data_IF_994422927769
#
_entry.id   IF_994422927769
#
_cell.length_a   1.000
_cell.length_b   1.000
_cell.length_c   1.000
_cell.angle_alpha   90.00
_cell.angle_beta   90.00
_cell.angle_gamma   90.00
#
_symmetry.space_group_name_H-M   'P 1'
#
loop_
_entity.id
_entity.type
_entity.pdbx_description
1 polymer ?
#
# COMPACT_ATOMS: atom_id res chain seq x y z
N UNK A 1 16.58 1.93 -12.80
CA UNK A 1 15.61 2.65 -11.09
C UNK A 1 14.82 1.19 -10.72
N UNK A 2 14.46 0.66 -9.39
CA UNK A 2 14.45 -0.49 -8.82
C UNK A 2 13.29 0.13 -8.14
N UNK A 3 11.89 -0.56 -8.43
CA UNK A 3 10.66 -0.40 -8.30
C UNK A 3 9.88 -1.77 -7.38
N UNK A 4 9.95 -1.79 -5.99
CA UNK A 4 9.55 -2.69 -5.48
C UNK A 4 7.98 -2.21 -4.67
N UNK A 5 6.58 -3.11 -5.14
CA UNK A 5 4.92 -3.37 -5.12
C UNK A 5 4.87 -4.21 -4.19
N UNK A 6 4.32 -3.59 -3.32
CA UNK A 6 4.00 -4.45 -1.77
C UNK A 6 2.36 -4.38 -2.21
N UNK A 7 1.99 -5.40 -2.14
CA UNK A 7 0.17 -5.78 -2.10
C UNK A 7 0.00 -5.42 -4.27
N UNK A 8 1.03 -5.37 -4.88
CA UNK A 8 0.17 -5.86 -5.93
C UNK A 8 -0.56 -6.60 -6.61
N UNK A 9 -1.34 -7.42 -6.00
CA UNK A 9 -2.69 -8.12 -6.83
C UNK A 9 -3.59 -7.12 -6.00
N UNK A 10 -3.67 -6.01 -4.94
CA UNK A 10 -4.52 -5.59 -4.38
C UNK A 10 -4.98 -4.77 -5.74
N UNK A 11 -6.44 -3.61 -5.29
CA UNK A 11 -6.65 -2.60 -5.99
C UNK A 11 -5.57 -1.25 -6.47
N UNK A 12 -4.92 -0.89 -5.79
CA UNK A 12 -4.03 0.31 -5.63
C UNK A 12 -2.74 -0.30 -6.46
N UNK A 13 -2.23 -1.66 -6.14
CA UNK A 13 -1.43 -1.97 -6.81
C UNK A 13 -0.93 -2.87 -8.26
N UNK A 14 -2.76 -3.18 -8.57
CA UNK A 14 -2.82 -3.12 -9.89
C UNK A 14 -2.92 -2.03 -10.65
N UNK A 15 -3.43 -0.77 -9.67
CA UNK A 15 -3.15 0.58 -10.46
C UNK A 15 -2.06 1.02 -10.98
N UNK A 16 -1.28 0.53 -10.00
CA UNK A 16 0.00 1.14 -10.05
C UNK A 16 0.91 0.05 -11.24
N UNK A 17 0.55 -0.73 -11.53
CA UNK A 17 1.06 -1.55 -12.55
C UNK A 17 0.77 -0.84 -13.83
N UNK A 18 -0.65 -0.52 -14.12
CA UNK A 18 -1.26 -0.20 -15.08
C UNK A 18 -0.98 1.04 -15.44
N UNK A 19 -0.54 1.77 -14.46
CA UNK A 19 0.39 3.39 -14.69
C UNK A 19 1.75 3.49 -15.39
N UNK A 20 2.24 2.65 -14.36
CA UNK A 20 3.42 2.17 -15.44
C UNK A 20 3.42 1.88 -16.57
N UNK A 21 2.82 0.99 -16.85
CA UNK A 21 2.35 0.09 -18.43
C UNK A 21 2.73 1.49 -19.46
N UNK A 22 1.55 2.13 -19.30
CA UNK A 22 0.73 2.99 -19.93
C UNK A 22 1.71 4.60 -20.32
N UNK A 23 2.19 5.09 -19.22
CA UNK A 23 2.93 6.55 -18.83
C UNK A 23 4.93 5.90 -18.90
N UNK A 24 5.18 4.90 -18.51
CA UNK A 24 6.66 4.42 -18.62
C UNK A 24 6.63 3.23 -18.35
N UNK A 25 6.82 2.93 -20.14
CA UNK A 25 7.50 1.54 -19.99
C UNK A 25 8.57 0.83 -20.13
N UNK A 26 9.73 2.12 -20.36
CA UNK A 26 11.38 2.14 -19.55
C UNK A 26 11.41 1.37 -18.20
N UNK A 27 10.44 1.81 -17.43
CA UNK A 27 10.84 1.27 -15.70
C UNK A 27 10.27 -0.12 -15.63
N UNK A 28 11.37 -0.80 -14.52
CA UNK A 28 11.60 -2.07 -14.52
C UNK A 28 10.58 -2.51 -12.87
N UNK A 29 9.81 -3.48 -12.98
CA UNK A 29 9.65 -3.97 -11.41
C UNK A 29 10.95 -4.74 -11.37
N UNK A 30 11.39 -4.80 -9.90
CA UNK A 30 11.96 -5.28 -9.13
C UNK A 30 11.54 -6.42 -8.59
N UNK A 31 10.18 -6.00 -7.65
CA UNK A 31 9.94 -6.78 -6.71
C UNK A 31 8.28 -6.67 -6.83
N UNK A 32 7.67 -8.05 -6.59
CA UNK A 32 6.01 -7.91 -6.60
C UNK A 32 5.91 -9.09 -5.24
N UNK A 33 4.85 -8.53 -4.60
CA UNK A 33 4.29 -8.80 -3.05
C UNK A 33 2.59 -8.97 -3.47
N UNK A 34 2.32 -9.92 -2.98
CA UNK A 34 1.29 -10.39 -2.79
C UNK A 34 0.67 -11.16 -1.67
N UNK A 35 -0.43 -11.37 -1.08
CA UNK A 35 -0.90 -12.24 0.64
C UNK A 35 -0.94 -13.38 -0.13
N UNK A 36 -2.35 -14.06 -1.18
CA UNK A 36 -2.64 -14.92 -0.65
C UNK A 36 -3.51 -15.43 -2.65
N UNK A 37 -3.32 -14.12 -3.57
CA UNK A 37 -3.90 -14.18 -4.64
C UNK A 37 -2.42 -14.53 -5.69
N UNK A 38 -2.71 -16.16 -5.50
CA UNK A 38 -1.05 -16.67 -6.72
C UNK A 38 -1.47 -16.63 -8.19
N UNK A 39 -2.94 -16.85 -8.42
CA UNK A 39 -3.14 -16.71 -9.66
C UNK A 39 -2.30 -15.55 -10.90
N UNK A 40 -3.20 -14.45 -9.95
CA UNK A 40 -2.85 -13.17 -10.36
C UNK A 40 -1.35 -13.02 -10.23
N UNK A 41 -0.95 -13.00 -9.39
CA UNK A 41 0.71 -13.09 -9.17
C UNK A 41 1.42 -13.12 -9.93
N UNK A 42 0.90 -14.95 -10.58
CA UNK A 42 1.63 -15.71 -11.60
C UNK A 42 1.51 -14.76 -12.57
N UNK A 43 0.21 -14.12 -13.46
CA UNK A 43 0.07 -13.33 -14.22
C UNK A 43 1.14 -12.24 -14.27
N UNK A 44 1.39 -11.48 -13.22
CA UNK A 44 2.11 -10.31 -13.05
C UNK A 44 3.48 -10.47 -13.54
N UNK A 45 4.12 -11.84 -12.48
CA UNK A 45 4.97 -12.18 -13.02
C UNK A 45 5.58 -12.51 -14.74
N UNK A 46 4.47 -12.83 -15.09
CA UNK A 46 4.66 -13.37 -16.47
C UNK A 46 5.19 -12.08 -17.83
N UNK A 47 3.65 -11.10 -17.50
CA UNK A 47 3.87 -9.78 -17.60
C UNK A 47 5.27 -8.82 -17.73
N UNK A 48 5.59 -8.87 -16.35
CA UNK A 48 6.25 -7.69 -15.80
C UNK A 48 7.98 -7.92 -15.34
N UNK A 49 7.67 -9.50 -15.52
CA UNK A 49 9.32 -10.27 -15.44
C UNK A 49 9.60 -9.66 -14.36
N UNK A 50 9.17 -9.60 -13.34
CA UNK A 50 10.15 -9.08 -11.94
C UNK A 50 11.28 -9.96 -11.42
N UNK A 51 12.54 -9.46 -11.07
CA UNK A 51 13.61 -10.02 -10.46
C UNK A 51 13.41 -11.08 -9.28
N UNK A 52 12.37 -10.53 -8.69
CA UNK A 52 11.86 -10.83 -6.99
C UNK A 52 10.48 -10.87 -7.31
N UNK A 53 9.71 -12.24 -6.49
CA UNK A 53 8.13 -12.04 -6.29
C UNK A 53 8.15 -12.97 -4.77
N UNK A 54 7.13 -12.74 -4.04
CA UNK A 54 6.90 -12.89 -2.36
C UNK A 54 5.62 -13.19 -2.79
N UNK A 55 4.62 -14.65 -1.87
CA UNK A 55 3.55 -14.98 -1.68
C UNK A 55 3.31 -14.89 -0.07
N UNK A 56 2.81 -13.85 0.23
CA UNK A 56 2.91 -14.53 1.89
C UNK A 56 2.10 -15.00 2.57
N UNK A 57 0.94 -16.13 1.75
CA UNK A 57 0.17 -17.27 2.28
C UNK A 57 1.32 -18.46 1.72
N UNK A 58 1.71 -19.30 2.76
CA UNK A 58 2.65 -20.23 2.73
C UNK A 58 2.14 -21.27 2.07
N UNK A 59 1.01 -21.45 2.34
CA UNK A 59 0.29 -22.91 2.01
C UNK A 59 0.13 -23.11 -0.04
N UNK A 60 0.10 -21.55 -0.22
CA UNK A 60 -0.12 -21.40 -1.86
C UNK A 60 1.84 -21.31 -1.89
N UNK A 61 2.31 -20.75 -1.73
CA UNK A 61 4.22 -20.23 -1.55
C UNK A 61 4.27 -22.14 -2.14
N UNK A 62 4.48 -23.00 -1.26
CA UNK A 62 4.91 -24.34 -1.24
C UNK A 62 4.48 -24.46 -3.00
N UNK A 63 3.16 -24.39 -3.27
CA UNK A 63 2.98 -24.54 -4.62
C UNK A 63 3.43 -23.95 -5.62
N UNK A 64 3.95 -23.18 -5.39
CA UNK A 64 4.76 -22.34 -6.88
C UNK A 64 5.93 -22.80 -6.78
N UNK A 65 6.84 -23.21 -7.96
CA UNK A 65 8.10 -23.13 -8.23
C UNK A 65 9.06 -22.47 -7.89
N UNK A 66 10.20 -22.42 -7.66
CA UNK A 66 10.78 -21.70 -6.47
C UNK A 66 11.33 -20.49 -7.55
N UNK A 67 11.17 -21.09 -8.74
CA UNK A 67 11.72 -19.99 -10.22
C UNK A 67 10.47 -20.06 -11.60
N UNK A 68 10.00 -19.01 -11.78
CA UNK A 68 8.96 -18.63 -12.71
C UNK A 68 9.25 -17.91 -13.46
N UNK A 69 9.47 -18.41 -15.14
CA UNK A 69 10.08 -16.97 -16.10
C UNK A 69 11.07 -16.53 -15.55
N UNK A 70 12.58 -17.07 -15.09
CA UNK A 70 13.42 -16.28 -14.25
C UNK A 70 13.48 -15.29 -13.28
N UNK A 71 12.12 -15.11 -12.90
CA UNK A 71 12.14 -14.43 -11.50
C UNK A 71 11.60 -15.51 -10.06
N UNK A 72 12.82 -14.92 -8.79
CA UNK A 72 13.24 -15.65 -7.96
C UNK A 72 11.82 -15.31 -7.18
N UNK A 73 11.31 -16.52 -6.36
CA UNK A 73 10.49 -16.54 -5.52
C UNK A 73 10.83 -16.97 -4.02
N UNK A 74 11.24 -15.52 -3.29
CA UNK A 74 11.29 -15.25 -1.67
C UNK A 74 10.39 -16.00 -1.54
N UNK A 75 10.97 -16.82 -0.03
CA UNK A 75 10.27 -16.74 1.15
C UNK A 75 10.17 -15.89 1.85
N UNK A 76 9.48 -15.75 3.26
CA UNK A 76 9.38 -14.70 4.28
C UNK A 76 11.07 -13.84 4.32
N UNK A 77 11.75 -14.74 5.30
CA UNK A 77 13.32 -14.64 5.50
C UNK A 77 14.04 -14.02 4.51
N UNK A 78 14.29 -14.23 3.28
CA UNK A 78 14.68 -13.93 2.33
C UNK A 78 14.37 -12.85 1.33
N UNK A 79 13.16 -12.49 1.81
CA UNK A 79 12.48 -11.27 1.61
C UNK A 79 13.43 -9.87 2.54
N UNK A 80 12.83 -10.22 3.83
CA UNK A 80 13.75 -9.35 5.35
C UNK A 80 14.82 -9.05 4.51
N UNK A 81 15.71 -10.07 4.29
CA UNK A 81 17.43 -10.15 3.69
C UNK A 81 17.22 -9.02 2.68
N UNK A 82 16.83 -9.76 1.47
CA UNK A 82 16.66 -8.88 0.60
C UNK A 82 16.40 -7.09 0.69
N UNK A 83 15.24 -6.86 1.85
CA UNK A 83 14.59 -5.31 2.58
C UNK A 83 16.18 -4.82 2.98
N UNK A 84 16.68 -5.40 3.68
CA UNK A 84 17.93 -4.88 4.76
C UNK A 84 19.07 -4.74 3.67
N UNK A 85 19.11 -5.59 2.66
CA UNK A 85 20.65 -5.47 1.90
C UNK A 85 20.78 -4.82 0.84
N UNK A 86 19.01 -4.73 -0.07
CA UNK A 86 18.97 -3.90 -1.48
C UNK A 86 18.12 -2.73 -0.94
N UNK A 87 19.30 -1.92 -1.83
CA UNK A 87 18.43 -0.22 -1.65
C UNK A 87 17.13 -0.81 -2.72
N UNK A 88 16.16 0.39 -2.97
CA UNK A 88 15.71 0.25 -3.79
C UNK A 88 15.60 1.74 -4.45
N UNK A 89 15.15 2.43 -5.71
CA UNK A 89 14.31 3.75 -5.93
C UNK A 89 13.08 4.62 -5.57
N UNK A 90 12.01 3.53 -5.50
CA UNK A 90 10.94 3.57 -5.31
C UNK A 90 10.32 2.07 -4.32
N UNK A 91 9.75 2.20 -3.63
CA UNK A 91 8.36 1.09 -2.88
C UNK A 91 7.10 1.71 -2.89
N UNK A 92 6.39 1.00 -3.55
CA UNK A 92 5.19 1.16 -3.13
C UNK A 92 4.20 0.41 -2.27
N UNK A 93 4.02 0.92 -0.87
CA UNK A 93 3.44 0.44 0.06
C UNK A 93 1.79 0.37 0.12
N UNK A 94 1.43 -0.67 -1.02
CA UNK A 94 -0.23 -0.97 -1.05
C UNK A 94 -1.19 -1.80 -0.23
N UNK A 95 -0.78 -2.13 1.13
CA UNK A 95 -0.59 -3.39 1.97
C UNK A 95 -1.69 -2.43 2.69
N UNK A 96 -3.18 -2.44 2.36
CA UNK A 96 -4.02 -2.10 3.59
C UNK A 96 -4.56 -2.29 5.04
N UNK A 97 -4.45 -1.32 5.94
CA UNK A 97 -4.66 -2.07 6.89
C UNK A 97 -3.29 -1.96 8.27
N UNK A 98 -3.18 -2.55 9.12
CA UNK A 98 -1.80 -2.71 10.27
C UNK A 98 -1.07 -3.50 9.75
N UNK A 99 -1.25 -4.53 8.61
CA UNK A 99 -0.38 -5.22 8.61
C UNK A 99 0.56 -4.53 7.50
N UNK A 100 0.54 -3.51 7.02
CA UNK A 100 1.62 -2.82 6.45
C UNK A 100 2.75 -2.27 7.24
N UNK A 101 2.43 -2.47 8.73
CA UNK A 101 3.32 -1.98 9.52
C UNK A 101 4.63 -3.51 9.93
N UNK A 102 4.25 -4.81 8.77
CA UNK A 102 5.36 -5.58 9.12
C UNK A 102 6.60 -5.08 8.29
N UNK A 103 6.21 -4.57 7.14
CA UNK A 103 7.72 -4.35 6.47
C UNK A 103 8.12 -2.75 6.36
N UNK A 104 7.19 -1.89 7.00
CA UNK A 104 7.03 -0.25 6.84
C UNK A 104 8.67 -0.08 7.47
N UNK A 105 9.08 -0.61 8.44
CA UNK A 105 10.04 0.20 9.08
C UNK A 105 11.41 -0.33 7.76
N UNK A 106 11.68 -1.58 7.61
CA UNK A 106 12.52 -2.29 6.71
C UNK A 106 12.95 -1.58 4.67
N UNK A 107 11.24 -1.23 5.19
CA UNK A 107 11.02 -0.28 3.58
C UNK A 107 11.67 1.16 3.73
N UNK A 108 11.23 1.40 4.85
CA UNK A 108 11.99 3.41 4.95
C UNK A 108 13.31 3.10 4.93
N UNK A 109 13.91 2.07 5.56
CA UNK A 109 15.20 2.03 5.85
C UNK A 109 16.14 1.69 4.56
N UNK A 110 15.64 1.28 3.17
CA UNK A 110 15.84 0.71 2.29
C UNK A 110 15.57 1.54 0.71
N UNK A 111 14.77 2.73 1.12
CA UNK A 111 14.22 2.90 0.08
C UNK A 111 14.11 4.34 -0.49
N UNK A 112 14.72 4.73 -1.37
CA UNK A 112 14.81 6.25 -1.37
C UNK A 112 13.35 6.92 -1.61
N UNK A 113 12.43 6.96 -1.96
CA UNK A 113 10.84 7.44 -2.19
C UNK A 113 9.85 5.92 -1.90
N UNK A 114 9.04 6.37 -1.26
CA UNK A 114 7.95 5.43 -0.34
C UNK A 114 6.65 5.82 -0.50
N UNK A 115 5.86 5.47 -1.86
CA UNK A 115 4.48 5.37 -1.73
C UNK A 115 3.43 4.98 -0.88
N UNK A 116 2.98 5.59 -0.03
CA UNK A 116 2.37 4.79 1.13
C UNK A 116 0.81 5.16 0.99
N UNK A 117 0.08 3.98 1.03
CA UNK A 117 -1.22 3.65 0.41
C UNK A 117 -1.59 4.03 2.10
N UNK A 118 -1.23 2.86 2.79
CA UNK A 118 -2.30 3.03 4.30
C UNK A 118 -2.23 3.80 4.95
N UNK A 119 -2.76 4.53 5.22
CA UNK A 119 -3.09 6.02 6.48
C UNK A 119 -2.80 5.09 8.17
N UNK A 120 -3.32 3.79 8.15
CA UNK A 120 -3.27 3.43 9.37
C UNK A 120 -1.84 3.18 9.58
N UNK A 121 -0.89 2.71 8.74
CA UNK A 121 0.91 3.17 9.26
C UNK A 121 0.61 4.12 10.11
N UNK A 122 0.37 5.28 9.42
CA UNK A 122 0.93 6.45 9.99
C UNK A 122 0.64 6.70 11.17
N UNK A 123 -1.18 7.01 11.29
CA UNK A 123 -2.02 6.62 12.51
C UNK A 123 -1.46 5.71 13.43
N UNK A 124 -0.96 4.79 13.11
CA UNK A 124 -0.76 3.79 14.30
C UNK A 124 0.70 3.91 14.89
N UNK A 125 1.45 4.20 13.97
CA UNK A 125 3.40 4.19 13.95
C UNK A 125 3.71 5.08 14.12
N UNK A 126 3.34 6.01 12.92
CA UNK A 126 4.26 7.66 12.62
C UNK A 126 4.55 8.41 13.92
N UNK A 127 4.20 8.58 15.21
CA UNK A 127 5.17 8.86 16.41
C UNK A 127 6.61 8.29 16.55
N UNK A 128 6.41 6.88 16.30
CA UNK A 128 7.60 6.24 16.64
C UNK A 128 8.25 6.81 15.20
N UNK A 129 8.29 6.19 14.24
CA UNK A 129 8.79 6.68 12.97
C UNK A 129 9.81 7.88 13.11
N UNK A 130 8.40 8.86 13.44
CA UNK A 130 9.44 10.32 13.26
C UNK A 130 10.67 10.64 14.35
N UNK A 131 10.70 9.64 15.11
CA UNK A 131 11.96 9.60 16.21
C UNK A 131 12.83 8.89 15.37
N UNK A 132 12.98 8.08 14.80
CA UNK A 132 14.16 7.35 14.01
C UNK A 132 14.73 7.91 12.67
N UNK A 133 16.09 7.91 12.89
CA UNK A 133 16.96 8.54 12.24
C UNK A 133 16.87 8.48 10.24
N UNK A 134 16.32 7.40 9.70
CA UNK A 134 15.78 6.75 8.79
C UNK A 134 14.68 7.18 7.98
N UNK A 135 13.66 8.16 9.03
CA UNK A 135 12.70 8.56 8.31
C UNK A 135 13.08 10.27 7.72
N UNK A 136 13.94 10.55 8.05
CA UNK A 136 14.27 11.87 7.84
C UNK A 136 15.72 11.84 6.19
N UNK A 137 15.66 10.25 5.59
CA UNK A 137 16.36 10.20 4.54
C UNK A 137 15.37 9.46 3.33
N UNK A 138 14.47 8.61 3.42
CA UNK A 138 13.26 8.83 2.93
C UNK A 138 12.51 9.52 2.38
N UNK A 139 11.99 9.83 1.01
CA UNK A 139 11.11 10.78 0.65
C UNK A 139 9.68 9.78 0.88
N UNK A 140 8.88 10.34 1.91
CA UNK A 140 7.31 9.99 2.35
C UNK A 140 5.81 10.59 1.14
N UNK A 141 5.45 9.54 0.30
CA UNK A 141 4.31 10.26 -0.38
C UNK A 141 3.18 9.48 -0.19
N UNK A 142 2.06 10.30 0.29
CA UNK A 142 0.93 9.78 0.88
C UNK A 142 0.23 9.37 -0.34
N UNK A 143 -0.73 8.08 -0.78
CA UNK A 143 -1.29 8.03 -1.95
C UNK A 143 -2.58 7.67 -1.59
N UNK A 144 -3.22 7.43 -0.37
CA UNK A 144 -4.30 8.22 -0.11
C UNK A 144 -5.03 9.30 -0.40
N UNK A 145 -6.60 9.26 -0.41
CA UNK A 145 -6.83 10.93 -1.17
C UNK A 145 -6.53 11.92 -0.49
N UNK A 146 -7.26 11.51 1.16
CA UNK A 146 -6.75 12.79 2.17
C UNK A 146 -5.15 13.10 2.60
N UNK A 147 -4.68 12.36 2.85
CA UNK A 147 -3.36 12.73 3.05
C UNK A 147 -2.95 13.43 1.77
N UNK A 148 -2.95 13.02 0.38
CA UNK A 148 -2.38 13.59 -0.49
C UNK A 148 -2.44 14.99 -0.61
N UNK A 149 -4.75 15.35 -1.12
CA UNK A 149 -4.38 16.86 -1.19
C UNK A 149 -3.98 17.53 -0.41
N UNK A 150 -3.83 17.05 1.32
CA UNK A 150 -3.28 18.09 1.89
C UNK A 150 -1.38 17.97 1.50
N UNK A 151 -0.91 17.27 1.02
CA UNK A 151 0.46 16.91 0.82
C UNK A 151 0.93 17.79 -0.37
N UNK A 152 -0.24 17.85 -1.43
CA UNK A 152 0.24 18.73 -3.01
C UNK A 152 -0.10 20.08 -2.62
N UNK A 153 -1.18 20.20 -1.45
CA UNK A 153 -1.16 21.65 -0.68
C UNK A 153 -0.22 22.57 -0.65
N UNK A 154 0.47 21.52 0.99
CA UNK A 154 1.31 22.32 1.52
C UNK A 154 3.01 22.03 0.56
N UNK A 155 2.86 21.25 -0.12
CA UNK A 155 4.34 21.53 -0.96
C UNK A 155 3.90 22.38 -2.16
N UNK A 156 2.89 22.59 -2.55
CA UNK A 156 2.42 24.07 -3.18
C UNK A 156 2.75 25.32 -2.91
N UNK A 157 2.20 25.47 -1.97
CA UNK A 157 2.13 26.84 -0.97
C UNK A 157 3.12 27.37 -0.37
N UNK A 158 4.19 26.13 0.09
CA UNK A 158 5.25 26.44 1.03
C UNK A 158 4.97 26.89 2.43
N UNK A 159 3.48 27.53 2.47
CA UNK A 159 3.11 28.44 3.83
C UNK A 159 2.22 27.81 5.04
N UNK A 160 3.12 26.96 5.65
CA UNK A 160 1.91 26.51 6.89
C UNK A 160 1.42 27.16 7.60
N UNK A 161 2.02 28.67 7.46
CA UNK A 161 1.49 29.42 8.75
C UNK A 161 0.25 30.70 8.64
N UNK A 162 -0.09 30.51 7.31
CA UNK A 162 -1.28 31.66 6.84
C UNK A 162 -2.57 30.11 6.80
N UNK A 163 -2.74 29.12 7.07
CA UNK A 163 -3.92 27.94 7.52
C UNK A 163 -4.29 27.98 8.87
N UNK A 164 -5.66 28.83 8.99
CA UNK A 164 -6.22 28.97 9.68
C UNK A 164 -7.36 27.32 10.25
N UNK A 165 -7.54 26.98 9.29
CA UNK A 165 -8.42 25.96 9.33
C UNK A 165 -8.46 24.29 8.33
N UNK A 166 -8.35 23.28 9.09
CA UNK A 166 -8.00 21.82 7.75
C UNK A 166 -9.65 21.39 7.90
N UNK A 167 -10.74 21.21 6.70
CA UNK A 167 -11.48 20.70 7.21
C UNK A 167 -11.60 19.38 6.28
N UNK A 168 -11.40 18.16 6.71
CA UNK A 168 -11.27 16.52 6.35
C UNK A 168 -12.85 16.23 6.29
N UNK A 169 -13.36 16.10 4.60
CA UNK A 169 -14.76 14.99 4.63
C UNK A 169 -14.77 14.64 4.37
N UNK A 170 -15.74 13.12 4.80
CA UNK A 170 -15.80 11.73 4.63
C UNK A 170 -17.17 11.84 4.46
N UNK A 171 -17.04 10.20 3.82
CA UNK A 171 -18.59 9.84 3.36
C UNK A 171 -19.83 9.57 3.78
N UNK A 172 -19.25 9.71 5.30
CA UNK A 172 -20.93 9.62 6.19
C UNK A 172 -20.93 8.03 5.85
N UNK A 173 -20.67 6.57 5.15
CA UNK A 173 -20.84 5.53 5.38
C UNK A 173 -22.18 5.09 4.93
N UNK A 174 -22.55 3.84 5.19
CA UNK A 174 -24.17 3.33 4.96
C UNK A 174 -25.29 4.07 6.41
N UNK A 175 -24.62 4.58 7.23
CA UNK A 175 -25.57 4.78 8.19
C UNK A 175 -25.51 6.18 8.20
N UNK A 176 -25.03 7.19 7.39
CA UNK A 176 -24.98 8.72 7.59
C UNK A 176 -26.21 9.08 7.78
N UNK A 177 -27.35 8.76 7.43
CA UNK A 177 -28.94 9.02 7.75
C UNK A 177 -29.80 8.23 8.97
N UNK A 178 -28.91 7.57 9.59
CA UNK A 178 -29.53 6.78 10.76
C UNK A 178 -29.63 7.26 11.29
N UNK A 179 -30.49 7.47 12.67
CA UNK A 179 -30.90 7.83 13.91
C UNK A 179 -29.59 6.89 14.68
N UNK A 180 -28.89 7.17 15.56
CA UNK A 180 -28.08 5.98 16.69
C UNK A 180 -29.11 5.21 17.06
N UNK A 181 -30.40 4.96 18.13
CA UNK A 181 -31.27 4.10 18.35
C UNK A 181 -31.45 2.92 17.62
N UNK A 182 -31.53 3.26 15.91
CA UNK A 182 -31.64 2.25 14.73
C UNK A 182 -30.36 1.36 14.78
N UNK A 183 -29.39 1.36 15.36
CA UNK A 183 -27.82 0.92 14.85
C UNK A 183 -27.90 -0.33 15.77
N UNK A 184 -29.01 -0.16 17.17
CA UNK A 184 -28.81 -1.38 17.69
C UNK A 184 -28.64 -2.97 17.19
N UNK A 185 -29.30 -3.28 16.19
CA UNK A 185 -29.75 -4.39 15.63
C UNK A 185 -29.08 -4.84 14.11
N UNK A 186 -27.96 -3.80 13.83
CA UNK A 186 -27.39 -4.05 12.37
C UNK A 186 -26.75 -5.39 12.28
N UNK A 187 -26.29 -5.87 11.21
CA UNK A 187 -25.97 -6.85 10.34
C UNK A 187 -25.26 -6.10 9.92
N UNK A 188 -24.30 -7.09 9.79
CA UNK A 188 -22.47 -7.02 9.33
C UNK A 188 -22.68 -6.59 8.00
N UNK A 189 -24.07 -7.38 7.06
CA UNK A 189 -23.82 -6.99 5.76
C UNK A 189 -24.44 -5.74 5.22
N UNK A 190 -25.13 -5.36 6.30
CA UNK A 190 -25.62 -3.64 5.96
C UNK A 190 -24.69 -2.44 6.16
N UNK A 191 -23.41 -2.99 6.94
CA UNK A 191 -22.30 -2.45 7.63
C UNK A 191 -21.29 -2.41 6.71
N UNK A 192 -21.47 -3.13 5.52
CA UNK A 192 -20.38 -3.35 4.40
C UNK A 192 -21.17 -2.89 3.47
N UNK A 193 -22.08 -2.56 2.73
CA UNK A 193 -23.07 -1.92 2.12
C UNK A 193 -23.01 -0.37 1.79
N UNK A 194 -21.65 -0.19 1.79
CA UNK A 194 -21.68 1.53 1.80
C UNK A 194 -22.39 2.05 -0.16
N UNK A 195 -22.44 3.18 0.29
CA UNK A 195 -23.52 3.77 -1.05
C UNK A 195 -23.11 3.83 -1.94
N UNK A 196 -21.81 4.56 -1.72
CA UNK A 196 -21.53 4.94 -2.73
C UNK A 196 -20.08 4.22 -3.65
N UNK A 197 -19.21 3.38 -2.27
CA UNK A 197 -18.40 3.02 -2.80
C UNK A 197 -18.09 1.28 -2.70
N UNK A 198 -17.65 0.41 -3.51
CA UNK A 198 -17.52 -0.95 -4.05
C UNK A 198 -16.25 -1.03 -4.00
N UNK A 199 -15.45 -1.18 -2.34
CA UNK A 199 -14.21 -1.51 -2.06
C UNK A 199 -14.03 -2.08 -0.92
N UNK A 200 -12.82 -3.16 -0.27
CA UNK A 200 -13.00 -3.82 0.30
C UNK A 200 -13.99 -3.22 1.80
N UNK A 201 -13.78 -4.70 2.77
CA UNK A 201 -14.52 -4.09 4.05
C UNK A 201 -14.17 -3.02 4.85
N UNK A 202 -13.16 -2.78 4.94
CA UNK A 202 -12.44 -1.89 5.69
C UNK A 202 -13.20 -0.13 5.24
N UNK A 203 -13.19 -0.01 3.82
CA UNK A 203 -13.40 0.97 2.93
C UNK A 203 -15.29 1.08 2.87
N UNK A 204 -15.82 -0.04 2.95
CA UNK A 204 -17.38 0.04 3.06
C UNK A 204 -18.12 0.22 4.46
N UNK A 205 -16.99 0.14 5.41
CA UNK A 205 -17.65 0.61 6.83
C UNK A 205 -17.36 2.41 7.16
N UNK A 206 -17.91 2.68 6.77
CA UNK A 206 -16.86 4.32 7.14
C UNK A 206 -17.30 4.85 8.54
#
# INVERSE_FOLDING_TARGET
MKINIFGSTGIIGRKTLELIDNNFPNIKINLLCAKSNSKLLKSQIYKYKPKYAFLYDHKKFIKFNNKINNTILLNYEELLSYLISSKSNLSILAISGYKSLYFLESIIENTDNLGLVSKEAIVSAGHIFRKKKYFKKTNIYPLDSEHFSLFEYFERVKISKNIKTIILTASGGPFYNKRFKSLENIKFSEAINHPKWKMGYKNSID
#
